data_IF_319759730276
#
_entry.id   IF_319759730276
#
_cell.length_a   1.000
_cell.length_b   1.000
_cell.length_c   1.000
_cell.angle_alpha   90.00
_cell.angle_beta   90.00
_cell.angle_gamma   90.00
#
_symmetry.space_group_name_H-M   'P 1'
#
loop_
_entity.id
_entity.type
_entity.pdbx_description
1 polymer ?
2 non-polymer ?
3 non-polymer ?
4 non-polymer ?
5 water ?
#
# COMPACT_ATOMS: atom_id res chain seq x y z
N UNK A 3 -1.52 -8.41 22.40
CA UNK A 3 -1.12 -9.68 21.84
C UNK A 3 -0.77 -9.62 20.34
N UNK A 4 -1.63 -9.02 19.49
CA UNK A 4 -1.30 -8.98 18.05
C UNK A 4 -0.01 -8.22 17.76
N UNK A 5 0.06 -6.96 18.22
CA UNK A 5 1.24 -6.15 18.00
C UNK A 5 2.46 -6.73 18.70
N UNK A 6 2.25 -7.27 19.91
CA UNK A 6 3.36 -7.87 20.65
C UNK A 6 3.92 -9.07 19.89
N UNK A 7 3.05 -9.90 19.33
CA UNK A 7 3.51 -11.07 18.58
C UNK A 7 4.14 -10.66 17.25
N UNK A 8 3.59 -9.62 16.60
CA UNK A 8 4.17 -9.16 15.34
C UNK A 8 5.60 -8.68 15.55
N UNK A 9 5.85 -7.99 16.67
CA UNK A 9 7.18 -7.45 16.92
C UNK A 9 8.17 -8.52 17.34
N UNK A 10 7.71 -9.54 18.07
CA UNK A 10 8.60 -10.64 18.43
C UNK A 10 9.09 -11.37 17.19
N UNK A 11 8.20 -11.57 16.21
CA UNK A 11 8.59 -12.26 14.99
C UNK A 11 9.52 -11.38 14.16
N UNK A 12 9.38 -10.06 14.26
CA UNK A 12 10.34 -9.17 13.60
C UNK A 12 11.75 -9.45 14.09
N UNK A 13 11.93 -9.54 15.41
CA UNK A 13 13.25 -9.87 15.95
C UNK A 13 13.74 -11.22 15.44
N UNK A 14 12.84 -12.21 15.39
CA UNK A 14 13.23 -13.53 14.91
C UNK A 14 13.63 -13.46 13.43
N UNK A 15 12.82 -12.80 12.62
CA UNK A 15 13.13 -12.67 11.19
C UNK A 15 14.44 -11.92 11.01
N UNK A 16 14.58 -10.77 11.66
CA UNK A 16 15.80 -9.98 11.52
C UNK A 16 17.03 -10.79 11.93
N UNK A 17 16.93 -11.52 13.03
CA UNK A 17 18.08 -12.28 13.50
C UNK A 17 18.43 -13.41 12.51
N UNK A 18 17.43 -14.05 11.92
CA UNK A 18 17.73 -15.03 10.89
C UNK A 18 18.44 -14.39 9.72
N UNK A 19 17.90 -13.27 9.21
CA UNK A 19 18.48 -12.64 8.03
C UNK A 19 19.90 -12.17 8.29
N UNK A 20 20.16 -11.58 9.46
CA UNK A 20 21.49 -11.07 9.74
C UNK A 20 22.48 -12.19 10.00
N UNK A 21 22.05 -13.24 10.70
CA UNK A 21 22.94 -14.38 10.91
C UNK A 21 23.23 -15.10 9.59
N UNK A 22 22.22 -15.21 8.73
CA UNK A 22 22.44 -15.79 7.41
C UNK A 22 23.53 -15.03 6.66
N UNK A 23 23.47 -13.70 6.69
CA UNK A 23 24.51 -12.89 6.06
C UNK A 23 25.87 -13.17 6.68
N UNK A 24 25.93 -13.20 8.01
CA UNK A 24 27.18 -13.48 8.69
C UNK A 24 27.70 -14.87 8.37
N UNK A 25 26.82 -15.87 8.39
CA UNK A 25 27.24 -17.27 8.31
C UNK A 25 27.35 -17.79 6.89
N UNK A 26 26.51 -17.30 5.96
CA UNK A 26 26.47 -17.83 4.60
C UNK A 26 26.92 -16.85 3.54
N UNK A 27 27.00 -15.56 3.85
CA UNK A 27 27.35 -14.57 2.83
C UNK A 27 28.60 -13.79 3.19
N UNK A 28 29.37 -14.25 4.18
CA UNK A 28 30.70 -13.72 4.50
C UNK A 28 30.66 -12.27 4.99
N UNK A 29 29.54 -11.82 5.54
CA UNK A 29 29.42 -10.42 5.91
C UNK A 29 30.16 -10.13 7.22
N UNK A 30 30.87 -9.01 7.24
CA UNK A 30 31.61 -8.57 8.42
C UNK A 30 30.67 -7.90 9.43
N UNK A 31 31.06 -7.90 10.72
CA UNK A 31 30.18 -7.29 11.75
C UNK A 31 29.78 -5.85 11.46
N UNK A 32 30.73 -5.01 11.06
CA UNK A 32 30.41 -3.60 10.78
C UNK A 32 29.26 -3.49 9.80
N UNK A 33 29.26 -4.32 8.75
CA UNK A 33 28.16 -4.25 7.79
C UNK A 33 26.89 -4.90 8.32
N UNK A 34 26.99 -5.95 9.14
CA UNK A 34 25.80 -6.54 9.72
C UNK A 34 25.07 -5.52 10.58
N UNK A 35 25.80 -4.81 11.44
CA UNK A 35 25.18 -3.78 12.27
C UNK A 35 24.65 -2.65 11.42
N UNK A 36 25.35 -2.30 10.33
CA UNK A 36 24.85 -1.30 9.40
C UNK A 36 23.51 -1.71 8.81
N UNK A 37 23.38 -2.98 8.39
CA UNK A 37 22.13 -3.44 7.82
C UNK A 37 21.04 -3.60 8.86
N UNK A 38 21.39 -3.98 10.10
CA UNK A 38 20.39 -4.01 11.16
C UNK A 38 19.77 -2.64 11.38
N UNK A 39 20.61 -1.60 11.42
CA UNK A 39 20.10 -0.24 11.57
C UNK A 39 19.25 0.17 10.37
N UNK A 40 19.71 -0.13 9.16
CA UNK A 40 18.93 0.21 7.97
C UNK A 40 17.58 -0.50 7.97
N UNK A 41 17.57 -1.78 8.32
CA UNK A 41 16.31 -2.53 8.38
C UNK A 41 15.35 -1.90 9.40
N UNK A 42 15.86 -1.60 10.59
CA UNK A 42 15.03 -0.96 11.61
C UNK A 42 14.50 0.38 11.12
N UNK A 43 15.36 1.20 10.50
CA UNK A 43 14.97 2.53 10.06
C UNK A 43 13.86 2.48 9.02
N UNK A 44 13.94 1.53 8.09
CA UNK A 44 13.03 1.51 6.95
C UNK A 44 11.79 0.68 7.20
N UNK A 45 11.86 -0.34 8.06
CA UNK A 45 10.74 -1.25 8.24
C UNK A 45 9.89 -0.96 9.47
N UNK A 46 10.45 -0.31 10.49
CA UNK A 46 9.73 -0.04 11.71
C UNK A 46 9.26 1.41 11.76
N UNK A 47 8.23 1.65 12.58
CA UNK A 47 7.77 2.99 12.84
C UNK A 47 6.45 3.36 12.20
N UNK A 48 5.95 2.56 11.25
CA UNK A 48 4.65 2.79 10.67
C UNK A 48 3.54 2.34 11.60
N UNK A 49 2.38 2.07 11.01
CA UNK A 49 1.25 1.55 11.76
C UNK A 49 1.07 0.05 11.62
N UNK A 50 1.77 -0.57 10.66
CA UNK A 50 1.76 -2.01 10.44
C UNK A 50 0.38 -2.56 10.06
N UNK A 51 -0.48 -1.72 9.47
CA UNK A 51 -1.84 -2.16 9.16
C UNK A 51 -1.84 -3.30 8.14
N UNK A 52 -0.94 -3.24 7.16
CA UNK A 52 -0.83 -4.32 6.18
C UNK A 52 -0.43 -5.62 6.86
N UNK A 53 0.57 -5.56 7.74
CA UNK A 53 1.06 -6.78 8.37
C UNK A 53 0.09 -7.34 9.38
N UNK A 54 -0.48 -6.48 10.22
CA UNK A 54 -1.43 -6.95 11.22
C UNK A 54 -2.70 -7.49 10.57
N UNK A 55 -3.05 -7.00 9.37
CA UNK A 55 -4.23 -7.52 8.68
C UNK A 55 -4.07 -9.00 8.37
N UNK A 56 -2.85 -9.43 8.03
CA UNK A 56 -2.61 -10.86 7.80
C UNK A 56 -2.89 -11.65 9.08
N UNK A 57 -2.43 -11.13 10.21
CA UNK A 57 -2.67 -11.80 11.49
C UNK A 57 -4.16 -11.89 11.77
N UNK A 58 -4.88 -10.80 11.54
CA UNK A 58 -6.30 -10.76 11.85
C UNK A 58 -7.09 -11.73 10.97
N UNK A 59 -6.78 -11.78 9.68
CA UNK A 59 -7.43 -12.75 8.80
C UNK A 59 -7.14 -14.17 9.28
N UNK A 60 -5.92 -14.42 9.74
CA UNK A 60 -5.54 -15.76 10.16
C UNK A 60 -6.28 -16.19 11.42
N UNK A 61 -6.43 -15.27 12.39
CA UNK A 61 -7.10 -15.64 13.63
C UNK A 61 -8.60 -15.80 13.43
N UNK A 62 -9.18 -15.06 12.48
CA UNK A 62 -10.61 -15.20 12.24
C UNK A 62 -10.95 -16.53 11.58
N UNK A 63 -9.99 -17.13 10.87
CA UNK A 63 -10.26 -18.36 10.14
C UNK A 63 -9.98 -19.61 10.96
N UNK A 64 -9.05 -19.54 11.92
CA UNK A 64 -8.88 -20.68 12.82
C UNK A 64 -9.99 -20.75 13.87
N UNK A 65 -10.86 -19.75 13.92
CA UNK A 65 -12.04 -19.80 14.78
C UNK A 65 -13.28 -20.32 14.04
N UNK A 66 -13.25 -20.34 12.71
CA UNK A 66 -14.37 -20.88 11.93
C UNK A 66 -13.81 -21.35 10.58
N UNK A 67 -13.46 -22.63 10.51
CA UNK A 67 -12.90 -23.20 9.29
C UNK A 67 -13.96 -23.33 8.19
N UNK A 77 -4.48 -26.31 18.11
CA UNK A 77 -3.38 -26.28 19.05
C UNK A 77 -2.03 -26.13 18.37
N UNK A 78 -1.59 -27.18 17.67
CA UNK A 78 -0.33 -27.10 16.92
C UNK A 78 -0.52 -26.35 15.61
N UNK A 79 -1.61 -26.61 14.90
CA UNK A 79 -1.90 -25.85 13.69
C UNK A 79 -2.18 -24.39 14.00
N UNK A 80 -2.68 -24.09 15.21
CA UNK A 80 -2.88 -22.70 15.59
C UNK A 80 -1.56 -21.95 15.64
N UNK A 81 -0.58 -22.48 16.38
CA UNK A 81 0.68 -21.77 16.55
C UNK A 81 1.42 -21.64 15.22
N UNK A 82 1.35 -22.66 14.37
CA UNK A 82 2.05 -22.60 13.09
C UNK A 82 1.43 -21.59 12.14
N UNK A 83 0.09 -21.58 12.04
CA UNK A 83 -0.57 -20.66 11.14
C UNK A 83 -0.35 -19.22 11.56
N UNK A 84 -0.43 -18.95 12.87
CA UNK A 84 -0.23 -17.58 13.35
C UNK A 84 1.20 -17.10 13.12
N UNK A 85 2.19 -17.98 13.35
CA UNK A 85 3.56 -17.61 13.05
C UNK A 85 3.74 -17.34 11.56
N UNK A 86 3.16 -18.20 10.72
CA UNK A 86 3.20 -17.97 9.27
C UNK A 86 2.54 -16.65 8.91
N UNK A 87 1.45 -16.30 9.58
CA UNK A 87 0.80 -15.02 9.33
C UNK A 87 1.73 -13.86 9.66
N UNK A 88 2.53 -14.00 10.72
CA UNK A 88 3.45 -12.93 11.11
C UNK A 88 4.57 -12.77 10.09
N UNK A 89 5.11 -13.88 9.57
CA UNK A 89 6.14 -13.78 8.55
C UNK A 89 5.58 -13.13 7.29
N UNK A 90 4.36 -13.50 6.91
CA UNK A 90 3.72 -12.89 5.76
C UNK A 90 3.49 -11.40 5.97
N UNK A 91 3.04 -11.02 7.16
CA UNK A 91 2.89 -9.61 7.47
C UNK A 91 4.18 -8.83 7.29
N UNK A 92 5.31 -9.41 7.73
CA UNK A 92 6.57 -8.71 7.57
C UNK A 92 7.03 -8.70 6.12
N UNK A 93 6.68 -9.73 5.34
CA UNK A 93 6.92 -9.67 3.91
C UNK A 93 6.31 -8.43 3.30
N UNK A 94 5.03 -8.17 3.59
CA UNK A 94 4.36 -6.99 3.04
C UNK A 94 4.97 -5.71 3.61
N UNK A 95 5.31 -5.70 4.90
CA UNK A 95 5.93 -4.52 5.49
C UNK A 95 7.30 -4.26 4.88
N UNK A 96 8.07 -5.32 4.63
CA UNK A 96 9.37 -5.14 3.97
C UNK A 96 9.18 -4.67 2.53
N UNK A 97 8.15 -5.19 1.85
CA UNK A 97 7.83 -4.72 0.50
C UNK A 97 7.45 -3.25 0.51
N UNK A 98 6.66 -2.84 1.51
CA UNK A 98 6.33 -1.43 1.67
C UNK A 98 7.57 -0.58 1.93
N UNK A 99 8.44 -1.05 2.82
CA UNK A 99 9.71 -0.35 3.04
C UNK A 99 10.50 -0.22 1.75
N UNK A 100 10.46 -1.26 0.92
CA UNK A 100 11.16 -1.22 -0.36
C UNK A 100 10.60 -0.13 -1.28
N UNK A 101 9.26 -0.04 -1.39
CA UNK A 101 8.67 0.99 -2.23
C UNK A 101 8.99 2.40 -1.71
N UNK A 102 9.01 2.58 -0.39
CA UNK A 102 9.30 3.89 0.16
C UNK A 102 10.73 4.32 -0.15
N UNK A 103 11.68 3.39 -0.06
CA UNK A 103 13.06 3.70 -0.41
C UNK A 103 13.15 4.08 -1.89
N UNK A 104 12.47 3.33 -2.75
CA UNK A 104 12.48 3.68 -4.18
C UNK A 104 11.87 5.06 -4.40
N UNK A 105 10.80 5.38 -3.66
CA UNK A 105 10.19 6.70 -3.77
C UNK A 105 11.15 7.80 -3.33
N UNK A 106 11.92 7.54 -2.27
CA UNK A 106 12.85 8.57 -1.80
C UNK A 106 13.96 8.85 -2.80
N UNK A 107 14.40 7.83 -3.53
CA UNK A 107 15.43 8.05 -4.55
C UNK A 107 14.90 8.97 -5.64
N UNK A 108 13.61 8.85 -5.98
CA UNK A 108 13.05 9.61 -7.09
C UNK A 108 13.09 11.11 -6.85
N UNK A 109 12.99 11.54 -5.58
CA UNK A 109 12.97 12.97 -5.27
C UNK A 109 14.16 13.44 -4.45
N UNK A 110 15.07 12.55 -4.06
CA UNK A 110 16.29 12.97 -3.37
C UNK A 110 17.20 13.72 -4.33
N UNK A 123 32.61 11.75 -9.47
CA UNK A 123 32.56 11.30 -8.08
C UNK A 123 31.25 10.57 -7.77
N UNK A 124 31.36 9.29 -7.43
CA UNK A 124 30.15 8.50 -7.14
C UNK A 124 29.54 8.91 -5.80
N UNK A 125 28.23 9.10 -5.79
CA UNK A 125 27.51 9.51 -4.59
C UNK A 125 27.11 8.25 -3.84
N UNK A 126 27.84 7.95 -2.75
CA UNK A 126 27.64 6.69 -2.06
C UNK A 126 26.32 6.63 -1.29
N UNK A 127 25.72 7.79 -0.99
CA UNK A 127 24.42 7.75 -0.34
C UNK A 127 23.34 7.29 -1.31
N UNK A 128 23.41 7.73 -2.57
CA UNK A 128 22.48 7.23 -3.58
C UNK A 128 22.78 5.77 -3.91
N UNK A 129 24.06 5.43 -4.01
CA UNK A 129 24.44 4.03 -4.19
C UNK A 129 23.87 3.17 -3.08
N UNK A 130 24.01 3.62 -1.83
CA UNK A 130 23.50 2.83 -0.72
C UNK A 130 21.99 2.83 -0.66
N UNK A 131 21.34 3.90 -1.16
CA UNK A 131 19.88 3.91 -1.20
C UNK A 131 19.35 2.92 -2.22
N UNK A 132 19.94 2.89 -3.40
CA UNK A 132 19.57 1.89 -4.39
C UNK A 132 19.80 0.48 -3.83
N UNK A 133 20.96 0.27 -3.20
CA UNK A 133 21.26 -1.04 -2.62
C UNK A 133 20.24 -1.42 -1.55
N UNK A 134 19.88 -0.47 -0.67
CA UNK A 134 18.85 -0.73 0.34
C UNK A 134 17.56 -1.22 -0.31
N UNK A 135 17.12 -0.56 -1.37
CA UNK A 135 15.88 -0.95 -2.02
C UNK A 135 15.92 -2.38 -2.53
N UNK A 136 17.06 -2.79 -3.10
CA UNK A 136 17.21 -4.16 -3.57
C UNK A 136 17.23 -5.15 -2.42
N UNK A 137 17.95 -4.81 -1.34
CA UNK A 137 18.02 -5.72 -0.20
C UNK A 137 16.65 -5.90 0.44
N UNK A 138 15.88 -4.83 0.55
CA UNK A 138 14.57 -4.93 1.19
C UNK A 138 13.63 -5.85 0.42
N UNK A 139 13.64 -5.74 -0.91
CA UNK A 139 12.83 -6.66 -1.71
C UNK A 139 13.34 -8.08 -1.60
N UNK A 140 14.66 -8.28 -1.73
CA UNK A 140 15.23 -9.62 -1.64
C UNK A 140 14.93 -10.26 -0.30
N UNK A 141 14.90 -9.47 0.78
CA UNK A 141 14.61 -10.02 2.10
C UNK A 141 13.20 -10.61 2.18
N UNK A 142 12.24 -10.11 1.40
CA UNK A 142 10.92 -10.74 1.39
C UNK A 142 11.01 -12.17 0.85
N UNK A 143 11.84 -12.38 -0.17
CA UNK A 143 12.05 -13.73 -0.69
C UNK A 143 12.80 -14.60 0.30
N UNK A 144 13.89 -14.06 0.89
CA UNK A 144 14.71 -14.87 1.79
C UNK A 144 13.91 -15.32 3.01
N UNK A 145 13.12 -14.42 3.60
CA UNK A 145 12.36 -14.80 4.78
C UNK A 145 11.25 -15.79 4.45
N UNK A 146 10.66 -15.69 3.25
CA UNK A 146 9.66 -16.66 2.83
C UNK A 146 10.30 -18.02 2.57
N UNK A 147 11.40 -18.05 1.82
CA UNK A 147 12.05 -19.32 1.52
C UNK A 147 12.53 -20.04 2.77
N UNK A 148 12.97 -19.30 3.79
CA UNK A 148 13.38 -19.94 5.04
C UNK A 148 12.18 -20.45 5.81
N UNK A 149 11.29 -19.54 6.23
CA UNK A 149 10.24 -19.89 7.18
C UNK A 149 9.16 -20.76 6.57
N UNK A 150 9.03 -20.78 5.25
CA UNK A 150 8.01 -21.59 4.58
C UNK A 150 8.63 -22.70 3.74
N UNK A 151 9.91 -23.03 3.98
CA UNK A 151 10.60 -24.03 3.17
C UNK A 151 9.82 -25.33 3.08
N UNK A 152 9.16 -25.74 4.16
CA UNK A 152 8.39 -26.98 4.21
C UNK A 152 6.89 -26.74 4.08
N UNK A 153 6.48 -25.61 3.51
CA UNK A 153 5.04 -25.45 3.37
C UNK A 153 4.60 -25.82 1.96
N UNK A 154 3.42 -26.42 1.80
CA UNK A 154 2.92 -26.72 0.45
C UNK A 154 2.56 -25.49 -0.36
N UNK A 155 2.25 -24.37 0.30
CA UNK A 155 1.83 -23.16 -0.39
C UNK A 155 2.98 -22.25 -0.81
N UNK A 156 4.22 -22.65 -0.54
CA UNK A 156 5.35 -21.76 -0.81
C UNK A 156 5.37 -21.28 -2.25
N UNK A 157 5.16 -22.19 -3.20
CA UNK A 157 5.21 -21.81 -4.61
C UNK A 157 4.09 -20.85 -4.96
N UNK A 158 2.86 -21.17 -4.55
CA UNK A 158 1.74 -20.27 -4.82
C UNK A 158 1.94 -18.94 -4.10
N UNK A 159 2.50 -18.98 -2.89
CA UNK A 159 2.75 -17.76 -2.14
C UNK A 159 3.69 -16.83 -2.92
N UNK A 160 4.81 -17.38 -3.39
CA UNK A 160 5.79 -16.56 -4.10
C UNK A 160 5.20 -15.97 -5.38
N UNK A 161 4.38 -16.75 -6.08
CA UNK A 161 3.84 -16.31 -7.37
C UNK A 161 2.83 -15.18 -7.19
N UNK A 162 1.93 -15.32 -6.22
CA UNK A 162 0.96 -14.27 -5.97
C UNK A 162 1.63 -13.02 -5.43
N UNK A 163 2.65 -13.19 -4.59
CA UNK A 163 3.42 -12.05 -4.09
C UNK A 163 4.15 -11.34 -5.23
N UNK A 164 4.80 -12.11 -6.09
CA UNK A 164 5.53 -11.51 -7.21
C UNK A 164 4.57 -10.82 -8.18
N UNK A 165 3.37 -11.38 -8.35
CA UNK A 165 2.40 -10.78 -9.27
C UNK A 165 1.86 -9.47 -8.73
N UNK A 166 1.65 -9.39 -7.41
CA UNK A 166 1.18 -8.13 -6.83
C UNK A 166 2.27 -7.08 -6.88
N UNK A 167 3.51 -7.48 -6.62
CA UNK A 167 4.62 -6.53 -6.72
C UNK A 167 4.76 -5.99 -8.14
N UNK A 168 4.62 -6.86 -9.15
CA UNK A 168 4.59 -6.42 -10.53
C UNK A 168 3.45 -5.45 -10.78
N UNK A 169 2.26 -5.79 -10.29
CA UNK A 169 1.12 -4.90 -10.42
C UNK A 169 1.41 -3.51 -9.85
N UNK A 170 2.08 -3.46 -8.70
CA UNK A 170 2.38 -2.18 -8.07
C UNK A 170 3.32 -1.35 -8.95
N UNK A 171 4.32 -1.99 -9.55
CA UNK A 171 5.24 -1.28 -10.43
C UNK A 171 4.54 -0.78 -11.69
N UNK A 172 3.55 -1.53 -12.17
CA UNK A 172 2.75 -1.04 -13.29
C UNK A 172 1.91 0.16 -12.87
N UNK A 173 1.33 0.10 -11.66
CA UNK A 173 0.57 1.24 -11.18
C UNK A 173 1.43 2.47 -10.97
N UNK A 174 2.68 2.28 -10.55
CA UNK A 174 3.59 3.41 -10.43
C UNK A 174 3.89 4.03 -11.78
N UNK A 175 3.97 3.22 -12.84
CA UNK A 175 4.13 3.76 -14.19
C UNK A 175 2.92 4.59 -14.59
N UNK A 176 1.71 4.08 -14.33
CA UNK A 176 0.50 4.83 -14.62
C UNK A 176 0.49 6.17 -13.89
N UNK A 177 0.94 6.17 -12.64
CA UNK A 177 0.89 7.38 -11.82
C UNK A 177 1.90 8.42 -12.31
N UNK A 178 3.14 7.98 -12.53
CA UNK A 178 4.25 8.89 -12.82
C UNK A 178 4.08 9.53 -14.19
N UNK A 179 3.42 8.84 -15.13
CA UNK A 179 3.26 9.32 -16.50
C UNK A 179 1.87 9.87 -16.77
N UNK A 180 1.09 10.18 -15.74
CA UNK A 180 -0.31 10.55 -15.97
C UNK A 180 -0.45 11.93 -16.60
N UNK A 181 0.62 12.71 -16.69
CA UNK A 181 0.57 14.07 -17.23
C UNK A 181 1.32 14.23 -18.55
N UNK A 182 1.89 13.16 -19.10
CA UNK A 182 2.67 13.25 -20.32
C UNK A 182 2.21 12.25 -21.37
N UNK A 183 3.01 12.09 -22.42
CA UNK A 183 2.87 11.00 -23.39
C UNK A 183 4.17 10.19 -23.34
N UNK A 184 4.09 8.97 -22.80
CA UNK A 184 5.26 8.13 -22.61
C UNK A 184 5.95 7.82 -23.94
N UNK A 185 7.08 8.47 -24.20
CA UNK A 185 7.81 8.27 -25.44
C UNK A 185 8.55 6.94 -25.44
N UNK A 198 -0.57 17.33 -19.80
CA UNK A 198 -1.53 16.62 -20.64
C UNK A 198 -2.65 16.02 -19.79
N UNK A 199 -3.83 16.61 -19.87
CA UNK A 199 -4.94 16.26 -18.99
C UNK A 199 -5.92 15.29 -19.63
N UNK A 200 -5.55 14.66 -20.75
CA UNK A 200 -6.45 13.71 -21.39
C UNK A 200 -6.67 12.48 -20.52
N UNK A 201 -5.68 12.08 -19.73
CA UNK A 201 -5.83 10.93 -18.84
C UNK A 201 -6.38 11.32 -17.47
N UNK A 202 -6.73 12.59 -17.27
CA UNK A 202 -7.33 13.03 -16.01
C UNK A 202 -8.82 12.69 -16.05
N UNK A 203 -9.10 11.41 -15.86
CA UNK A 203 -10.47 10.91 -15.81
C UNK A 203 -10.63 10.07 -14.55
N UNK A 204 -11.88 9.81 -14.20
CA UNK A 204 -12.16 9.06 -12.98
C UNK A 204 -11.81 7.58 -13.15
N UNK A 205 -12.02 7.04 -14.36
CA UNK A 205 -11.66 5.65 -14.58
C UNK A 205 -10.15 5.45 -14.56
N UNK A 206 -9.38 6.40 -15.11
CA UNK A 206 -7.94 6.29 -15.02
C UNK A 206 -7.45 6.53 -13.60
N UNK A 207 -8.09 7.48 -12.89
CA UNK A 207 -7.75 7.67 -11.48
C UNK A 207 -7.90 6.37 -10.70
N UNK A 208 -8.99 5.64 -10.96
CA UNK A 208 -9.18 4.36 -10.28
C UNK A 208 -8.20 3.31 -10.75
N UNK A 209 -7.79 3.35 -12.03
CA UNK A 209 -6.76 2.43 -12.48
C UNK A 209 -5.47 2.66 -11.73
N UNK A 210 -5.10 3.93 -11.51
CA UNK A 210 -3.88 4.23 -10.76
C UNK A 210 -4.00 3.71 -9.33
N UNK A 211 -5.08 4.07 -8.64
CA UNK A 211 -5.25 3.64 -7.25
C UNK A 211 -5.21 2.13 -7.16
N UNK A 212 -5.94 1.45 -8.05
CA UNK A 212 -6.05 -0.01 -8.00
C UNK A 212 -4.68 -0.67 -8.11
N UNK A 213 -3.91 -0.28 -9.13
CA UNK A 213 -2.64 -0.96 -9.38
C UNK A 213 -1.54 -0.45 -8.45
N UNK A 214 -1.51 0.86 -8.19
CA UNK A 214 -0.41 1.44 -7.43
C UNK A 214 -0.54 1.22 -5.94
N UNK A 215 -1.75 0.98 -5.43
CA UNK A 215 -1.94 0.96 -3.99
C UNK A 215 -2.82 -0.20 -3.51
N UNK A 216 -4.02 -0.33 -4.08
CA UNK A 216 -5.02 -1.23 -3.51
C UNK A 216 -4.53 -2.68 -3.48
N UNK A 217 -3.87 -3.13 -4.54
CA UNK A 217 -3.52 -4.55 -4.66
C UNK A 217 -2.56 -4.99 -3.54
N UNK A 218 -1.49 -4.23 -3.30
CA UNK A 218 -0.53 -4.66 -2.28
C UNK A 218 -0.93 -4.20 -0.88
N UNK A 219 -1.72 -3.14 -0.77
CA UNK A 219 -2.10 -2.60 0.54
C UNK A 219 -3.36 -3.26 1.10
N UNK A 220 -4.34 -3.56 0.25
CA UNK A 220 -5.59 -4.15 0.71
C UNK A 220 -5.77 -5.60 0.29
N UNK A 221 -5.58 -5.90 -1.00
CA UNK A 221 -5.80 -7.27 -1.46
C UNK A 221 -4.74 -8.23 -0.92
N UNK A 222 -3.47 -7.85 -1.00
CA UNK A 222 -2.40 -8.78 -0.63
C UNK A 222 -2.45 -9.25 0.82
N UNK A 223 -2.68 -8.39 1.82
CA UNK A 223 -2.81 -8.93 3.18
C UNK A 223 -3.94 -9.94 3.33
N UNK A 224 -5.08 -9.71 2.68
CA UNK A 224 -6.19 -10.65 2.76
C UNK A 224 -5.80 -11.98 2.14
N UNK A 225 -5.21 -11.94 0.94
CA UNK A 225 -4.83 -13.18 0.25
C UNK A 225 -3.84 -13.98 1.08
N UNK A 226 -2.80 -13.32 1.61
CA UNK A 226 -1.79 -14.04 2.37
C UNK A 226 -2.38 -14.63 3.64
N UNK A 227 -3.28 -13.91 4.30
CA UNK A 227 -3.97 -14.48 5.44
C UNK A 227 -4.79 -15.71 5.08
N UNK A 228 -5.34 -15.74 3.86
CA UNK A 228 -6.05 -16.92 3.39
C UNK A 228 -5.08 -18.05 3.04
N UNK A 229 -3.90 -17.73 2.55
CA UNK A 229 -2.96 -18.76 2.12
C UNK A 229 -2.40 -19.52 3.32
N UNK A 230 -1.93 -18.79 4.34
CA UNK A 230 -1.39 -19.45 5.52
C UNK A 230 -2.50 -20.17 6.29
N UNK A 231 -3.74 -19.70 6.16
CA UNK A 231 -4.88 -20.36 6.77
C UNK A 231 -5.45 -21.48 5.92
N UNK A 232 -4.83 -21.77 4.78
CA UNK A 232 -5.19 -22.85 3.87
C UNK A 232 -6.59 -22.68 3.27
N UNK A 233 -7.25 -21.55 3.51
CA UNK A 233 -8.62 -21.34 3.09
C UNK A 233 -8.72 -20.48 1.83
N UNK A 234 -7.67 -20.48 0.99
CA UNK A 234 -7.71 -19.67 -0.22
C UNK A 234 -8.86 -20.05 -1.14
N UNK A 235 -9.03 -21.32 -1.56
CA UNK A 235 -10.06 -21.61 -2.57
C UNK A 235 -11.48 -21.64 -2.02
N UNK A 236 -11.68 -21.14 -0.81
CA UNK A 236 -12.99 -21.18 -0.17
C UNK A 236 -13.70 -19.82 -0.17
N UNK A 237 -13.13 -18.81 -0.81
CA UNK A 237 -13.70 -17.47 -0.78
C UNK A 237 -14.00 -17.03 -2.21
N UNK A 238 -14.97 -16.13 -2.32
CA UNK A 238 -15.27 -15.47 -3.60
C UNK A 238 -14.20 -14.41 -3.82
N UNK A 239 -13.20 -14.74 -4.65
CA UNK A 239 -12.12 -13.80 -4.92
C UNK A 239 -12.60 -12.60 -5.73
N UNK A 240 -13.68 -12.73 -6.48
CA UNK A 240 -14.22 -11.59 -7.21
C UNK A 240 -14.71 -10.50 -6.26
N UNK A 241 -15.57 -10.87 -5.31
CA UNK A 241 -16.02 -9.91 -4.31
C UNK A 241 -14.84 -9.40 -3.49
N UNK A 242 -13.89 -10.29 -3.19
CA UNK A 242 -12.74 -9.89 -2.38
C UNK A 242 -11.90 -8.85 -3.11
N UNK A 243 -11.59 -9.10 -4.38
CA UNK A 243 -10.89 -8.10 -5.18
C UNK A 243 -11.68 -6.80 -5.25
N UNK A 244 -12.99 -6.90 -5.48
CA UNK A 244 -13.82 -5.71 -5.58
C UNK A 244 -13.78 -4.90 -4.29
N UNK A 245 -13.80 -5.57 -3.14
CA UNK A 245 -13.73 -4.86 -1.86
C UNK A 245 -12.38 -4.18 -1.68
N UNK A 246 -11.30 -4.90 -1.97
CA UNK A 246 -9.96 -4.33 -1.84
C UNK A 246 -9.81 -3.08 -2.68
N UNK A 247 -10.26 -3.13 -3.94
CA UNK A 247 -10.21 -1.95 -4.81
C UNK A 247 -11.02 -0.80 -4.24
N UNK A 248 -12.26 -1.09 -3.80
CA UNK A 248 -13.10 -0.03 -3.27
C UNK A 248 -12.51 0.60 -2.03
N UNK A 249 -11.95 -0.23 -1.13
CA UNK A 249 -11.37 0.31 0.10
C UNK A 249 -10.13 1.15 -0.20
N UNK A 250 -9.30 0.71 -1.14
CA UNK A 250 -8.18 1.55 -1.56
C UNK A 250 -8.63 2.87 -2.12
N UNK A 251 -9.67 2.83 -2.96
CA UNK A 251 -10.23 4.06 -3.53
C UNK A 251 -10.74 4.98 -2.43
N UNK A 252 -11.52 4.45 -1.49
CA UNK A 252 -12.01 5.24 -0.37
C UNK A 252 -10.84 5.91 0.37
N UNK A 253 -9.81 5.14 0.69
CA UNK A 253 -8.70 5.70 1.45
C UNK A 253 -7.92 6.72 0.62
N UNK A 254 -7.76 6.47 -0.68
CA UNK A 254 -6.96 7.39 -1.50
C UNK A 254 -7.68 8.71 -1.75
N UNK A 255 -9.01 8.68 -1.88
CA UNK A 255 -9.76 9.92 -2.07
C UNK A 255 -9.59 10.82 -0.85
N UNK A 256 -9.78 10.25 0.35
CA UNK A 256 -9.53 11.02 1.56
C UNK A 256 -8.09 11.52 1.62
N UNK A 257 -7.14 10.65 1.25
CA UNK A 257 -5.75 11.06 1.22
C UNK A 257 -5.53 12.24 0.28
N UNK A 258 -6.17 12.21 -0.89
CA UNK A 258 -6.02 13.29 -1.85
C UNK A 258 -6.58 14.61 -1.32
N UNK A 259 -7.73 14.56 -0.66
CA UNK A 259 -8.33 15.79 -0.14
C UNK A 259 -7.49 16.34 1.01
N UNK A 260 -7.03 15.46 1.91
CA UNK A 260 -6.17 15.91 3.01
C UNK A 260 -4.85 16.47 2.50
N UNK A 261 -4.32 15.91 1.42
CA UNK A 261 -3.06 16.41 0.89
C UNK A 261 -3.17 17.89 0.50
N UNK A 262 -4.36 18.30 0.03
CA UNK A 262 -4.58 19.67 -0.42
C UNK A 262 -5.02 20.61 0.69
N UNK A 263 -5.79 20.13 1.66
CA UNK A 263 -6.42 21.02 2.63
C UNK A 263 -5.93 20.86 4.06
N UNK A 264 -5.48 19.67 4.46
CA UNK A 264 -4.99 19.49 5.81
C UNK A 264 -3.62 20.17 5.94
N UNK A 265 -3.43 21.08 6.89
CA UNK A 265 -2.16 21.78 6.98
C UNK A 265 -1.03 20.84 7.39
N UNK A 266 0.21 21.19 7.04
CA UNK A 266 1.31 20.21 7.17
C UNK A 266 1.52 19.66 8.57
N UNK A 267 1.46 20.52 9.60
CA UNK A 267 1.70 20.04 10.95
C UNK A 267 0.59 19.11 11.44
N UNK A 268 -0.56 19.10 10.78
CA UNK A 268 -1.63 18.15 11.09
C UNK A 268 -1.68 16.97 10.14
N UNK A 269 -1.23 17.15 8.89
CA UNK A 269 -1.20 16.05 7.93
C UNK A 269 0.00 15.13 8.16
N UNK A 270 1.08 15.65 8.71
CA UNK A 270 2.30 14.89 8.89
C UNK A 270 3.30 15.04 7.77
N UNK A 271 2.99 15.84 6.76
CA UNK A 271 3.90 16.09 5.64
C UNK A 271 3.44 17.36 4.95
N UNK A 272 4.24 17.83 4.02
CA UNK A 272 3.86 18.93 3.14
C UNK A 272 3.13 18.33 1.94
N UNK A 273 1.87 18.70 1.76
CA UNK A 273 1.12 18.23 0.60
C UNK A 273 1.63 18.89 -0.67
N UNK A 274 1.82 18.08 -1.71
CA UNK A 274 2.50 18.56 -2.91
C UNK A 274 1.86 18.06 -4.20
N UNK A 275 0.63 17.55 -4.16
CA UNK A 275 0.01 16.99 -5.36
C UNK A 275 -0.19 18.04 -6.43
N UNK A 276 -0.61 19.26 -6.05
CA UNK A 276 -0.81 20.31 -7.03
C UNK A 276 0.51 20.66 -7.72
N UNK A 277 1.57 20.87 -6.94
CA UNK A 277 2.88 21.18 -7.52
C UNK A 277 3.37 20.05 -8.42
N UNK A 278 3.04 18.81 -8.07
CA UNK A 278 3.53 17.65 -8.80
C UNK A 278 2.61 17.23 -9.93
N UNK A 279 1.56 17.99 -10.20
CA UNK A 279 0.62 17.69 -11.29
C UNK A 279 0.08 16.28 -11.18
N UNK A 280 -0.29 15.87 -9.98
CA UNK A 280 -0.79 14.52 -9.77
C UNK A 280 -2.20 14.37 -10.32
N UNK A 281 -2.50 13.18 -10.85
CA UNK A 281 -3.86 12.83 -11.23
C UNK A 281 -4.62 12.47 -9.96
N UNK A 282 -5.03 13.49 -9.22
CA UNK A 282 -5.70 13.33 -7.95
C UNK A 282 -7.21 13.34 -8.13
N UNK A 283 -7.91 12.84 -7.12
CA UNK A 283 -9.37 12.86 -7.14
C UNK A 283 -9.89 14.28 -7.31
N UNK A 284 -9.26 15.25 -6.63
CA UNK A 284 -9.70 16.64 -6.76
C UNK A 284 -9.54 17.15 -8.19
N UNK A 285 -8.42 16.83 -8.82
CA UNK A 285 -8.16 17.32 -10.17
C UNK A 285 -9.19 16.79 -11.16
N UNK A 286 -9.44 15.47 -11.13
CA UNK A 286 -10.34 14.87 -12.11
C UNK A 286 -11.79 15.26 -11.83
N UNK A 287 -12.15 15.44 -10.56
CA UNK A 287 -13.51 15.86 -10.22
C UNK A 287 -13.73 17.32 -10.60
N UNK A 288 -12.71 18.16 -10.43
CA UNK A 288 -12.82 19.55 -10.83
C UNK A 288 -13.01 19.69 -12.32
N UNK A 289 -12.25 18.94 -13.12
CA UNK A 289 -12.31 19.11 -14.57
C UNK A 289 -13.66 18.71 -15.14
N UNK A 290 -14.40 17.84 -14.44
CA UNK A 290 -15.71 17.45 -14.93
C UNK A 290 -16.75 18.55 -14.73
N UNK A 291 -16.58 19.40 -13.71
CA UNK A 291 -17.58 20.41 -13.41
C UNK A 291 -17.06 21.84 -13.53
N UNK A 292 -15.92 22.05 -14.18
CA UNK A 292 -15.38 23.39 -14.36
C UNK A 292 -15.88 24.01 -15.66
N UNK A 293 -15.93 25.34 -15.68
CA UNK A 293 -16.26 26.05 -16.91
C UNK A 293 -15.03 26.20 -17.78
N UNK A 294 -15.26 26.54 -19.05
CA UNK A 294 -14.17 26.58 -20.03
C UNK A 294 -13.06 27.53 -19.57
N UNK A 295 -13.42 28.73 -19.12
CA UNK A 295 -12.41 29.67 -18.65
C UNK A 295 -11.77 29.24 -17.34
N UNK A 296 -12.48 28.44 -16.53
CA UNK A 296 -11.88 27.91 -15.31
C UNK A 296 -10.85 26.83 -15.64
N UNK A 297 -11.18 25.93 -16.57
CA UNK A 297 -10.23 24.90 -16.99
C UNK A 297 -8.97 25.56 -17.56
N UNK A 298 -9.15 26.64 -18.32
CA UNK A 298 -7.99 27.43 -18.75
C UNK A 298 -7.20 27.94 -17.56
N UNK A 299 -7.90 28.39 -16.52
CA UNK A 299 -7.22 28.89 -15.32
C UNK A 299 -6.59 27.74 -14.54
N UNK A 300 -7.28 26.61 -14.45
CA UNK A 300 -6.69 25.42 -13.82
C UNK A 300 -5.46 24.97 -14.60
N UNK A 301 -5.59 24.83 -15.92
CA UNK A 301 -4.47 24.36 -16.73
C UNK A 301 -3.29 25.32 -16.65
N UNK A 302 -3.55 26.62 -16.58
CA UNK A 302 -2.47 27.59 -16.51
C UNK A 302 -1.75 27.55 -15.17
N UNK A 303 -2.39 27.07 -14.11
CA UNK A 303 -1.82 27.13 -12.77
C UNK A 303 -1.40 25.77 -12.20
N UNK A 304 -1.80 24.66 -12.81
CA UNK A 304 -1.52 23.35 -12.24
C UNK A 304 -0.10 22.91 -12.55
N UNK A 305 0.49 22.18 -11.60
CA UNK A 305 1.84 21.67 -11.80
C UNK A 305 2.94 22.69 -11.64
N UNK A 306 2.72 23.72 -10.82
CA UNK A 306 3.72 24.75 -10.58
C UNK A 306 4.03 24.85 -9.10
N UNK A 307 5.29 25.12 -8.78
CA UNK A 307 5.67 25.34 -7.40
C UNK A 307 5.38 26.72 -6.87
N UNK A 308 4.96 27.65 -7.73
CA UNK A 308 4.68 29.01 -7.30
C UNK A 308 3.53 29.03 -6.30
N UNK A 309 3.74 29.75 -5.19
CA UNK A 309 2.76 29.75 -4.11
C UNK A 309 1.40 30.26 -4.57
N UNK A 310 1.39 31.28 -5.43
CA UNK A 310 0.12 31.85 -5.85
C UNK A 310 -0.64 30.94 -6.80
N UNK A 311 0.08 30.21 -7.66
CA UNK A 311 -0.60 29.29 -8.58
C UNK A 311 -1.19 28.11 -7.83
N UNK A 312 -0.47 27.58 -6.83
CA UNK A 312 -1.02 26.53 -5.96
C UNK A 312 -2.24 27.06 -5.21
N UNK A 313 -2.14 28.29 -4.69
CA UNK A 313 -3.29 28.89 -4.02
C UNK A 313 -4.46 29.08 -4.97
N UNK A 314 -4.17 29.42 -6.23
CA UNK A 314 -5.24 29.55 -7.22
C UNK A 314 -5.94 28.21 -7.42
N UNK A 315 -5.17 27.11 -7.44
CA UNK A 315 -5.77 25.79 -7.59
C UNK A 315 -6.65 25.46 -6.38
N UNK A 316 -6.16 25.73 -5.17
CA UNK A 316 -6.98 25.52 -3.99
C UNK A 316 -8.24 26.36 -4.03
N UNK A 317 -8.12 27.60 -4.51
CA UNK A 317 -9.29 28.47 -4.64
C UNK A 317 -10.31 27.86 -5.60
N UNK A 318 -9.85 27.40 -6.77
CA UNK A 318 -10.76 26.78 -7.73
C UNK A 318 -11.44 25.56 -7.14
N UNK A 319 -10.69 24.71 -6.42
CA UNK A 319 -11.29 23.55 -5.77
C UNK A 319 -12.38 23.97 -4.79
N UNK A 320 -12.10 25.00 -3.98
CA UNK A 320 -13.08 25.51 -3.03
C UNK A 320 -14.35 25.94 -3.73
N UNK A 321 -14.23 26.82 -4.73
CA UNK A 321 -15.40 27.36 -5.41
C UNK A 321 -16.27 26.26 -6.02
N UNK A 322 -15.67 25.15 -6.43
CA UNK A 322 -16.41 24.04 -7.01
C UNK A 322 -17.05 23.14 -5.96
N UNK A 323 -16.91 23.46 -4.68
CA UNK A 323 -17.49 22.68 -3.59
C UNK A 323 -17.03 21.23 -3.65
N UNK A 324 -15.72 21.04 -3.81
CA UNK A 324 -15.19 19.68 -3.93
C UNK A 324 -15.19 18.97 -2.58
N UNK A 325 -14.98 19.70 -1.49
CA UNK A 325 -15.04 19.09 -0.17
C UNK A 325 -16.46 18.67 0.18
N UNK A 326 -17.47 19.27 -0.44
CA UNK A 326 -18.83 18.82 -0.28
C UNK A 326 -19.10 17.56 -1.09
N UNK A 327 -18.61 17.54 -2.33
CA UNK A 327 -18.74 16.34 -3.16
C UNK A 327 -17.93 15.19 -2.59
N UNK A 328 -16.83 15.50 -1.90
CA UNK A 328 -16.00 14.46 -1.30
C UNK A 328 -16.79 13.64 -0.29
N UNK A 329 -17.63 14.29 0.51
CA UNK A 329 -18.40 13.58 1.52
C UNK A 329 -19.37 12.61 0.86
N UNK A 330 -20.07 13.07 -0.19
CA UNK A 330 -21.03 12.22 -0.89
C UNK A 330 -20.33 11.04 -1.57
N UNK A 331 -19.20 11.30 -2.22
CA UNK A 331 -18.47 10.24 -2.91
C UNK A 331 -18.05 9.14 -1.95
N UNK A 332 -17.46 9.51 -0.82
CA UNK A 332 -17.05 8.52 0.17
C UNK A 332 -18.27 7.79 0.74
N UNK A 333 -19.37 8.50 0.95
CA UNK A 333 -20.59 7.86 1.44
C UNK A 333 -21.06 6.77 0.48
N UNK A 334 -21.11 7.09 -0.81
CA UNK A 334 -21.52 6.11 -1.80
C UNK A 334 -20.57 4.92 -1.83
N UNK A 335 -19.27 5.18 -1.75
CA UNK A 335 -18.28 4.09 -1.71
C UNK A 335 -18.50 3.25 -0.46
N UNK A 336 -18.69 3.91 0.69
CA UNK A 336 -18.92 3.19 1.93
C UNK A 336 -20.14 2.28 1.82
N UNK A 337 -21.18 2.74 1.12
CA UNK A 337 -22.36 1.92 0.94
C UNK A 337 -22.04 0.68 0.09
N UNK A 338 -21.24 0.85 -0.97
CA UNK A 338 -20.84 -0.31 -1.77
C UNK A 338 -19.99 -1.28 -0.95
N UNK A 339 -19.11 -0.74 -0.10
CA UNK A 339 -18.31 -1.59 0.78
C UNK A 339 -19.19 -2.28 1.79
N UNK A 340 -19.97 -1.50 2.55
CA UNK A 340 -20.84 -2.04 3.59
C UNK A 340 -21.79 -3.09 3.06
N UNK A 341 -22.10 -3.07 1.76
CA UNK A 341 -22.99 -4.05 1.17
C UNK A 341 -22.26 -5.20 0.48
N UNK A 342 -20.97 -5.03 0.16
CA UNK A 342 -20.23 -6.09 -0.51
C UNK A 342 -19.70 -7.13 0.46
N UNK A 343 -19.47 -6.74 1.72
CA UNK A 343 -19.03 -7.70 2.73
C UNK A 343 -20.08 -8.76 2.97
N UNK A 344 -21.35 -8.43 2.71
CA UNK A 344 -22.44 -9.37 2.98
C UNK A 344 -22.44 -10.52 1.97
N UNK A 345 -22.26 -10.21 0.69
CA UNK A 345 -22.04 -11.27 -0.29
C UNK A 345 -20.90 -12.18 0.15
N UNK A 346 -19.83 -11.59 0.68
CA UNK A 346 -18.66 -12.36 1.08
C UNK A 346 -18.99 -13.31 2.22
N UNK A 347 -19.75 -12.84 3.22
CA UNK A 347 -20.03 -13.65 4.40
C UNK A 347 -21.06 -14.73 4.17
N UNK A 348 -21.77 -14.71 3.03
CA UNK A 348 -22.74 -15.76 2.75
C UNK A 348 -22.08 -17.11 2.57
N UNK A 349 -20.85 -17.13 2.03
CA UNK A 349 -20.08 -18.36 1.89
C UNK A 349 -18.77 -18.36 2.68
N UNK A 350 -18.29 -17.20 3.12
CA UNK A 350 -17.05 -17.07 3.88
C UNK A 350 -17.31 -16.17 5.08
N UNK A 351 -17.91 -16.70 6.14
CA UNK A 351 -18.30 -15.85 7.27
C UNK A 351 -17.13 -15.30 8.08
N UNK A 352 -16.19 -16.16 8.47
CA UNK A 352 -15.06 -15.69 9.26
C UNK A 352 -14.18 -14.71 8.50
N UNK A 353 -14.05 -14.89 7.20
CA UNK A 353 -13.25 -13.97 6.40
C UNK A 353 -13.85 -12.56 6.43
N UNK A 354 -15.18 -12.46 6.48
CA UNK A 354 -15.82 -11.15 6.42
C UNK A 354 -15.58 -10.32 7.68
N UNK A 355 -15.45 -10.95 8.84
CA UNK A 355 -15.23 -10.20 10.06
C UNK A 355 -13.87 -9.49 10.02
N UNK A 356 -12.85 -10.15 9.47
CA UNK A 356 -11.55 -9.50 9.35
C UNK A 356 -11.59 -8.40 8.27
N UNK A 357 -12.31 -8.65 7.17
CA UNK A 357 -12.47 -7.61 6.16
C UNK A 357 -13.23 -6.43 6.74
N UNK A 358 -14.17 -6.69 7.66
CA UNK A 358 -14.88 -5.60 8.32
C UNK A 358 -13.94 -4.81 9.23
N UNK A 359 -13.11 -5.50 10.01
CA UNK A 359 -12.11 -4.82 10.82
C UNK A 359 -11.14 -4.01 9.96
N UNK A 360 -10.70 -4.60 8.84
CA UNK A 360 -9.85 -3.87 7.91
C UNK A 360 -10.55 -2.62 7.39
N UNK A 361 -11.81 -2.77 6.95
CA UNK A 361 -12.57 -1.61 6.48
C UNK A 361 -12.79 -0.60 7.60
N UNK A 362 -13.03 -1.08 8.82
CA UNK A 362 -13.19 -0.18 9.95
C UNK A 362 -11.97 0.70 10.16
N UNK A 363 -10.77 0.14 9.99
CA UNK A 363 -9.56 0.93 10.10
C UNK A 363 -9.51 2.02 9.03
N UNK A 364 -10.17 1.80 7.89
CA UNK A 364 -10.19 2.77 6.80
C UNK A 364 -11.23 3.85 7.05
#
# INVERSE_FOLDING_TARGET
GPMPMQMFMQVYDEIQMFLLEELELKFDMDPNRVRYLRKMMDTTCLGGKYNRGLTVIDVAESLLSLSPNNNGEEDDGARRKRVLHDACVCGWMIEFLQAHYLVEDDIMDNSVTRRGKPCWYRHPDVTVQCAINDGLLLKSWTHMMAMHFFADRPFLQDLLCRFNRVDYTTAVGQLYDVTSMFDSNKLDPDVSQPTTTDFAEFTLSNYKRIVKYKTAYYTYLLPLVMGLIVSEALPTVDMGVTEELAMLMGEYFQVQDDVMDCFTPPERLGKVGTDIQDAKCSWLAVTFLAKASSAQVAEFKANYGSGDSEKVATVRRLYEEADLQGDYVAYEAAVAEQVKELIEKLRLCSPGFAASVETLWGKTYKRQK
#
